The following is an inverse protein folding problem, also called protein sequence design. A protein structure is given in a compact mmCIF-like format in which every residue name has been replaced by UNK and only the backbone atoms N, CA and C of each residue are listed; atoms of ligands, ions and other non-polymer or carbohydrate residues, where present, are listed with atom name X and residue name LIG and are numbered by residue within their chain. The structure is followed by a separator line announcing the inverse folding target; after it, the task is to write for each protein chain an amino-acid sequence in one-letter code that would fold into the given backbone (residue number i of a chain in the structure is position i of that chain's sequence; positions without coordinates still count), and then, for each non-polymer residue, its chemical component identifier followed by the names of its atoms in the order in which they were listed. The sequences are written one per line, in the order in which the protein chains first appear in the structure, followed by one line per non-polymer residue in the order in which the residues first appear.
data_IF_808644036533
#
_entry.id   IF_808644036533
#
_cell.length_a   1.000
_cell.length_b   1.000
_cell.length_c   1.000
_cell.angle_alpha   90.00
_cell.angle_beta   90.00
_cell.angle_gamma   90.00
#
_symmetry.space_group_name_H-M   'P 1'
#
loop_
_entity.id
_entity.type
_entity.pdbx_description
1 polymer ?
#
# COMPACT_ATOMS: atom_id res chain seq x y z
N UNK A 1 -40.96 19.00 -1.48
CA UNK A 1 -39.81 17.93 -1.36
C UNK A 1 -39.65 17.31 -0.81
N UNK A 2 -39.52 16.09 -0.83
CA UNK A 2 -39.00 14.63 -0.47
C UNK A 2 -37.53 14.60 0.38
N UNK A 3 -37.50 14.57 1.69
CA UNK A 3 -36.23 14.77 1.94
C UNK A 3 -35.24 13.49 2.05
N UNK A 4 -34.71 13.22 1.24
CA UNK A 4 -33.44 11.86 1.45
C UNK A 4 -33.14 11.24 2.54
N UNK A 5 -33.61 10.46 2.74
CA UNK A 5 -33.31 9.56 3.98
C UNK A 5 -31.74 9.36 4.07
N UNK A 6 -31.50 9.07 5.99
CA UNK A 6 -30.39 9.52 6.43
C UNK A 6 -29.60 7.67 5.60
N UNK A 7 -30.43 7.13 5.49
CA UNK A 7 -29.97 5.57 4.99
C UNK A 7 -29.68 5.67 3.31
N UNK A 8 -30.03 6.56 2.59
CA UNK A 8 -29.25 6.71 1.42
C UNK A 8 -28.57 7.84 1.15
N UNK A 9 -28.50 8.77 2.27
CA UNK A 9 -26.84 9.14 2.33
C UNK A 9 -26.13 8.51 2.69
N UNK A 10 -25.84 6.93 3.69
CA UNK A 10 -24.99 6.35 3.92
C UNK A 10 -24.80 5.63 3.08
N UNK A 11 -25.56 5.11 2.20
CA UNK A 11 -25.47 4.36 1.19
C UNK A 11 -24.80 4.76 -0.35
N UNK A 12 -24.67 5.91 -0.15
CA UNK A 12 -23.75 6.94 -1.20
C UNK A 12 -22.39 7.10 -0.45
N UNK A 13 -22.44 7.51 0.50
CA UNK A 13 -21.06 7.22 1.55
C UNK A 13 -20.03 5.63 1.26
N UNK A 14 -21.37 4.87 0.95
CA UNK A 14 -20.32 3.60 1.03
C UNK A 14 -19.31 3.25 -0.58
N UNK A 15 -19.92 3.89 -1.52
CA UNK A 15 -19.65 3.60 -2.54
C UNK A 15 -18.13 4.54 -2.46
N UNK A 16 -17.86 5.63 -1.43
CA UNK A 16 -16.54 6.39 -1.25
C UNK A 16 -15.83 5.88 -0.02
N UNK A 17 -16.41 4.71 0.98
CA UNK A 17 -15.69 3.83 1.64
C UNK A 17 -14.93 2.85 1.16
N UNK A 18 -15.47 2.17 0.34
CA UNK A 18 -15.01 1.61 -0.75
C UNK A 18 -13.49 1.39 -1.87
N UNK A 19 -13.07 2.82 -1.23
CA UNK A 19 -11.88 3.52 -2.00
C UNK A 19 -12.10 3.46 -3.72
N UNK A 20 -11.27 3.44 -4.37
CA UNK A 20 -11.05 4.46 -5.89
C UNK A 20 -12.36 3.65 -6.43
N UNK A 21 -13.56 4.74 -7.28
CA UNK A 21 -14.72 4.90 -7.81
C UNK A 21 -14.81 3.72 -9.12
N UNK A 22 -14.39 3.01 -9.01
CA UNK A 22 -14.05 2.29 -10.37
C UNK A 22 -14.41 0.60 -10.01
N UNK A 23 -15.34 0.02 -10.76
CA UNK A 23 -15.42 -1.26 -10.14
C UNK A 23 -14.24 -2.28 -11.01
N UNK A 24 -14.14 -3.78 -10.52
CA UNK A 24 -13.61 -4.35 -10.76
C UNK A 24 -11.75 -4.72 -9.80
N UNK A 25 -11.71 -5.66 -10.51
CA UNK A 25 -10.22 -5.93 -9.68
C UNK A 25 -8.81 -4.38 -9.75
N UNK A 26 -8.91 -3.95 -10.40
CA UNK A 26 -8.27 -2.88 -10.85
C UNK A 26 -6.89 -3.10 -11.54
N UNK A 27 -6.64 -4.32 -11.81
CA UNK A 27 -5.40 -4.83 -12.35
C UNK A 27 -5.05 -4.22 -13.33
N UNK A 28 -5.73 -3.48 -14.44
CA UNK A 28 -4.85 -2.94 -15.67
C UNK A 28 -4.65 -1.44 -15.36
N UNK A 29 -5.51 -0.86 -14.73
CA UNK A 29 -5.00 0.48 -13.55
C UNK A 29 -3.66 0.46 -12.78
N UNK A 30 -3.63 -0.84 -12.29
CA UNK A 30 -2.34 -0.94 -11.28
C UNK A 30 -1.39 -1.61 -12.27
N UNK A 31 -1.77 -1.57 -13.34
CA UNK A 31 -0.28 -2.07 -14.28
C UNK A 31 -0.01 -1.41 -15.26
N UNK A 32 -1.06 0.05 -15.74
CA UNK A 32 -0.78 1.33 -16.18
C UNK A 32 0.19 2.13 -15.16
N UNK A 33 -0.33 1.88 -14.38
CA UNK A 33 0.67 2.97 -13.24
C UNK A 33 2.01 2.28 -12.34
N UNK A 34 1.98 0.89 -12.60
CA UNK A 34 3.30 0.32 -12.12
C UNK A 34 4.05 0.72 -13.56
N UNK A 35 3.37 0.46 -14.52
CA UNK A 35 4.70 1.25 -15.68
C UNK A 35 4.69 2.50 -15.71
N UNK A 36 4.30 3.56 -15.47
CA UNK A 36 4.12 4.36 -15.06
C UNK A 36 5.13 5.55 -13.97
N UNK A 37 5.23 4.55 -12.60
CA UNK A 37 5.96 4.51 -11.87
C UNK A 37 7.36 4.38 -11.75
N UNK A 38 7.55 2.96 -12.91
CA UNK A 38 8.89 2.28 -13.01
C UNK A 38 9.25 3.34 -14.05
N UNK A 39 9.26 4.14 -15.23
CA UNK A 39 9.52 5.13 -15.83
C UNK A 39 9.71 6.25 -15.78
N UNK A 40 9.06 6.67 -14.69
CA UNK A 40 9.41 8.14 -13.48
C UNK A 40 10.66 7.48 -12.69
N UNK A 41 10.59 6.52 -12.15
CA UNK A 41 12.21 6.15 -11.33
C UNK A 41 13.39 6.02 -12.09
N UNK A 42 13.23 5.55 -13.75
CA UNK A 42 14.30 4.77 -14.38
C UNK A 42 14.50 6.12 -14.73
N UNK A 43 13.86 7.36 -15.15
CA UNK A 43 14.05 8.68 -15.48
C UNK A 43 14.65 9.92 -14.59
N UNK A 44 14.19 9.50 -13.57
CA UNK A 44 15.04 10.39 -12.50
C UNK A 44 16.26 9.54 -11.89
N UNK A 45 16.51 8.27 -12.11
CA UNK A 45 17.54 6.90 -11.80
C UNK A 45 18.75 7.16 -12.89
N UNK A 46 18.31 7.63 -14.20
CA UNK A 46 18.98 7.56 -15.23
C UNK A 46 19.16 6.44 -15.89
N UNK A 47 18.47 6.50 -17.29
CA UNK A 47 18.62 5.19 -18.06
C UNK A 47 19.97 4.06 -18.75
N UNK A 48 19.99 3.17 -18.14
CA UNK A 48 21.04 2.45 -18.01
C UNK A 48 20.84 1.18 -18.98
N UNK A 49 21.60 0.16 -19.66
CA UNK A 49 21.72 -1.12 -20.04
C UNK A 49 20.60 -1.98 -20.07
N UNK A 50 20.21 -1.53 -18.59
CA UNK A 50 19.23 -2.89 -17.80
C UNK A 50 17.92 -2.34 -17.28
N UNK A 51 17.87 -0.84 -17.53
CA UNK A 51 16.76 -0.40 -17.11
C UNK A 51 15.03 -1.06 -17.12
N UNK A 52 15.52 -1.72 -18.10
CA UNK A 52 13.79 -2.56 -18.35
C UNK A 52 13.82 -3.59 -17.14
N UNK A 53 15.11 -4.14 -16.51
CA UNK A 53 14.78 -4.93 -15.30
C UNK A 53 13.85 -4.14 -14.23
N UNK A 54 14.13 -2.38 -14.10
CA UNK A 54 13.27 -1.98 -12.95
C UNK A 54 11.67 -2.40 -13.74
N UNK A 55 11.39 -2.38 -14.57
CA UNK A 55 10.20 -1.77 -14.83
C UNK A 55 9.55 -3.49 -14.64
N UNK A 56 10.00 -4.65 -14.93
CA UNK A 56 9.91 -5.59 -14.49
C UNK A 56 9.73 -5.95 -13.06
N UNK A 57 10.63 -5.30 -12.56
CA UNK A 57 10.18 -5.29 -10.82
C UNK A 57 9.19 -4.78 -10.15
N UNK A 58 8.89 -3.40 -11.22
CA UNK A 58 7.66 -3.11 -10.77
C UNK A 58 5.95 -3.52 -11.10
N UNK A 59 6.52 -4.47 -12.30
CA UNK A 59 5.07 -5.42 -12.92
C UNK A 59 5.20 -6.55 -11.32
N UNK A 60 6.77 -7.66 -11.12
CA UNK A 60 6.50 -8.39 -10.89
C UNK A 60 5.46 -8.15 -9.07
N UNK A 61 5.74 -6.99 -8.75
CA UNK A 61 5.20 -6.75 -7.37
C UNK A 61 3.46 -6.49 -7.45
N UNK A 62 2.94 -6.59 -8.98
CA UNK A 62 1.67 -6.57 -9.01
C UNK A 62 1.19 -7.89 -9.34
N UNK A 63 2.34 -8.79 -9.80
CA UNK A 63 2.03 -10.40 -9.92
C UNK A 63 1.71 -10.94 -8.82
N UNK A 64 2.87 -10.52 -7.67
CA UNK A 64 2.54 -10.81 -6.33
C UNK A 64 1.14 -10.19 -5.55
N UNK A 65 0.70 -9.53 -6.17
CA UNK A 65 -0.95 -9.48 -5.53
C UNK A 65 -1.35 -10.02 -6.00
N UNK A 66 -1.76 -11.05 -7.37
CA UNK A 66 -2.36 -11.66 -7.86
C UNK A 66 -1.97 -13.07 -7.25
N UNK A 67 -1.03 -13.41 -7.13
CA UNK A 67 -0.75 -14.29 -6.30
C UNK A 67 -1.42 -14.25 -4.77
N UNK A 68 -1.51 -13.76 -4.02
CA UNK A 68 -1.83 -13.33 -2.97
C UNK A 68 -3.25 -13.78 -2.61
N UNK A 69 -3.70 -13.32 -3.60
CA UNK A 69 -5.50 -13.46 -3.56
C UNK A 69 -5.89 -14.96 -3.33
N UNK A 70 -4.93 -16.05 -3.88
CA UNK A 70 -5.22 -17.07 -3.81
C UNK A 70 -5.22 -17.73 -2.54
N UNK A 71 -4.59 -16.78 -1.43
CA UNK A 71 -4.55 -17.20 -0.26
C UNK A 71 -5.61 -16.02 0.84
N UNK A 72 -6.10 -16.44 1.35
CA UNK A 72 -7.16 -16.43 2.62
C UNK A 72 -5.60 -15.75 3.58
N UNK A 73 -5.72 -14.37 2.89
CA UNK A 73 -5.00 -13.15 4.22
C UNK A 73 -6.15 -12.24 4.90
N UNK A 74 -7.35 -12.47 5.13
CA UNK A 74 -7.96 -11.67 5.97
C UNK A 74 -9.20 -10.85 5.13
N UNK A 75 -9.06 -9.60 5.38
CA UNK A 75 -9.60 -8.39 4.14
C UNK A 75 -8.90 -8.63 2.76
N UNK A 76 -7.76 -8.41 2.59
CA UNK A 76 -7.19 -8.46 2.11
C UNK A 76 -7.66 -9.48 0.26
N UNK A 77 -7.94 -8.46 -0.32
CA UNK A 77 -8.22 -9.41 -2.13
C UNK A 77 -7.68 -8.10 -2.62
N UNK A 78 -7.81 -9.24 -4.13
CA UNK A 78 -6.81 -8.63 -4.70
C UNK A 78 -6.95 -7.04 -5.67
N UNK A 79 -8.65 -6.53 -5.65
CA UNK A 79 -9.12 -4.87 -5.46
C UNK A 79 -8.42 -3.91 -4.61
N UNK A 80 -8.30 -4.47 -3.20
CA UNK A 80 -7.42 -3.38 -2.08
C UNK A 80 -6.31 -3.57 -2.16
N UNK A 81 -5.64 -4.86 -2.74
CA UNK A 81 -4.17 -4.94 -3.14
C UNK A 81 -3.50 -3.72 -4.14
N UNK A 82 -4.32 -3.91 -4.33
CA UNK A 82 -4.00 -2.82 -6.01
C UNK A 82 -4.45 -1.77 -5.74
N UNK A 83 -5.22 -1.08 -5.14
CA UNK A 83 -5.47 0.22 -4.62
C UNK A 83 -4.61 0.38 -3.96
N UNK A 84 -3.94 -0.09 -3.00
CA UNK A 84 -2.72 0.60 -2.00
C UNK A 84 -1.70 0.30 -2.69
N UNK A 85 -1.27 -0.52 -3.59
CA UNK A 85 0.06 -0.74 -4.31
C UNK A 85 -0.08 0.68 -5.28
N UNK A 86 -1.15 0.74 -5.94
CA UNK A 86 -1.56 1.94 -6.94
C UNK A 86 -0.98 3.55 -6.34
N UNK A 87 -1.64 3.50 -4.99
CA UNK A 87 -1.45 4.87 -4.06
C UNK A 87 -0.09 5.05 -3.71
N UNK A 88 0.34 3.71 -3.14
CA UNK A 88 2.42 3.75 -3.17
C UNK A 88 2.69 4.27 -4.38
N UNK A 89 2.45 3.73 -5.64
CA UNK A 89 3.22 4.35 -6.87
C UNK A 89 2.58 5.70 -7.68
N UNK A 90 1.72 6.32 -7.03
CA UNK A 90 1.01 7.50 -7.27
C UNK A 90 1.91 8.75 -6.48
N UNK A 91 2.71 8.18 -5.43
CA UNK A 91 3.47 8.86 -4.09
C UNK A 91 4.52 9.00 -4.73
N UNK A 92 4.91 7.65 -5.13
CA UNK A 92 6.07 7.82 -5.96
C UNK A 92 6.57 8.38 -6.97
N UNK A 93 5.40 8.60 -8.21
CA UNK A 93 5.52 9.63 -9.16
C UNK A 93 6.05 10.64 -8.83
N UNK A 94 4.78 10.71 -7.69
CA UNK A 94 5.00 12.66 -7.13
C UNK A 94 6.75 12.98 -6.67
N UNK A 95 6.92 12.04 -5.77
CA UNK A 95 8.32 12.30 -5.66
C UNK A 95 9.13 12.35 -6.27
N UNK A 96 9.22 11.41 -7.48
CA UNK A 96 10.16 11.50 -8.68
C UNK A 96 9.69 12.98 -9.57
N UNK A 97 8.79 13.55 -9.69
CA UNK A 97 8.11 14.50 -10.39
C UNK A 97 9.14 15.94 -9.93
N UNK A 98 8.79 15.82 -8.52
CA UNK A 98 9.74 16.81 -7.31
C UNK A 98 10.84 17.05 -7.23
N UNK A 99 11.47 15.61 -7.10
CA UNK A 99 12.53 15.51 -7.60
C UNK A 99 13.67 16.04 -8.85
N UNK A 100 12.88 16.04 -9.64
CA UNK A 100 13.13 16.59 -11.01
C UNK A 100 12.90 17.87 -11.06
N UNK A 101 11.60 18.45 -10.76
CA UNK A 101 11.28 19.95 -10.91
C UNK A 101 11.67 21.41 -9.23
N UNK A 102 12.36 20.36 -8.31
CA UNK A 102 12.84 21.10 -7.41
C UNK A 102 14.79 20.65 -6.79
N UNK A 103 14.94 21.95 -6.67
CA UNK A 103 16.53 21.66 -5.74
C UNK A 103 16.45 20.63 -5.03
N UNK A 104 15.13 20.18 -4.16
CA UNK A 104 15.46 19.09 -3.03
C UNK A 104 15.28 17.62 -3.73
N UNK A 105 15.47 17.26 -5.05
CA UNK A 105 16.43 16.65 -5.69
C UNK A 105 15.98 14.81 -4.80
N UNK A 106 17.10 14.43 -4.34
CA UNK A 106 17.01 12.78 -3.98
C UNK A 106 16.14 12.71 -2.64
N UNK A 107 16.27 14.24 -1.88
CA UNK A 107 15.09 14.41 -0.30
C UNK A 107 14.20 14.10 -0.88
N UNK A 108 13.38 15.07 -1.71
CA UNK A 108 12.13 14.54 -2.21
C UNK A 108 11.70 13.43 -2.61
N UNK A 109 12.49 12.46 -3.40
CA UNK A 109 12.48 11.28 -3.57
C UNK A 109 12.48 10.16 -2.20
N UNK A 110 13.05 10.50 -1.39
CA UNK A 110 13.11 9.45 -0.18
C UNK A 110 12.10 10.07 0.88
N UNK A 111 11.66 11.10 1.02
CA UNK A 111 10.17 11.49 2.11
C UNK A 111 9.34 10.59 0.82
N UNK A 112 8.71 11.01 0.04
CA UNK A 112 7.33 10.64 -0.80
C UNK A 112 7.45 9.07 -0.76
N UNK A 113 8.92 8.48 -0.94
CA UNK A 113 8.77 6.63 -0.98
C UNK A 113 9.18 6.39 0.14
N UNK A 114 8.98 7.42 1.49
CA UNK A 114 9.00 6.68 2.79
C UNK A 114 7.36 6.59 3.73
N UNK A 115 6.64 7.97 2.87
CA UNK A 115 5.03 8.00 3.08
C UNK A 115 4.79 6.83 2.43
N UNK A 116 4.77 6.72 1.27
CA UNK A 116 4.15 5.60 0.50
C UNK A 116 4.24 4.40 1.16
N UNK A 117 5.82 3.67 1.12
CA UNK A 117 6.13 2.89 2.09
C UNK A 117 5.13 2.89 2.86
N UNK A 118 4.91 3.29 4.18
CA UNK A 118 4.32 3.38 5.51
C UNK A 118 3.21 3.03 5.51
N UNK A 119 2.37 4.02 4.77
CA UNK A 119 0.70 3.99 4.33
C UNK A 119 0.63 2.65 3.51
N UNK A 120 1.38 1.81 2.79
CA UNK A 120 1.26 0.94 1.82
C UNK A 120 1.50 -0.20 3.45
N UNK A 121 2.52 -0.36 4.19
CA UNK A 121 2.47 -1.29 5.14
C UNK A 121 1.53 -0.87 5.71
N UNK A 122 0.69 0.20 6.61
CA UNK A 122 0.01 0.07 8.12
C UNK A 122 -1.31 -0.38 7.21
N UNK A 123 -1.78 0.17 6.12
CA UNK A 123 -3.06 -0.37 5.75
C UNK A 123 -3.30 -1.57 5.16
N UNK A 124 -1.88 -2.08 4.98
CA UNK A 124 -2.27 -3.35 4.56
C UNK A 124 -1.98 -4.50 5.29
N UNK A 125 -1.46 -4.00 6.53
CA UNK A 125 -1.03 -5.19 7.56
C UNK A 125 -2.68 -4.79 8.43
N UNK A 126 -3.19 -3.66 8.46
CA UNK A 126 -4.34 -3.34 8.98
C UNK A 126 -5.12 -4.33 8.68
N UNK A 127 -5.59 -4.31 7.50
CA UNK A 127 -6.72 -5.06 6.26
C UNK A 127 -6.34 -6.97 6.75
N UNK A 128 -5.33 -6.93 7.14
CA UNK A 128 -4.70 -8.14 7.09
C UNK A 128 -5.19 -8.92 8.68
N UNK A 129 -5.29 -8.09 9.57
CA UNK A 129 -6.02 -8.14 10.58
C UNK A 129 -4.98 -9.02 11.69
N UNK A 130 -6.06 -10.13 12.36
CA UNK A 130 -5.13 -11.87 12.82
C UNK A 130 -3.92 -12.05 12.12
N UNK A 131 -4.58 -12.47 10.49
CA UNK A 131 -3.40 -12.86 9.66
C UNK A 131 -2.39 -11.95 8.85
N UNK A 132 -1.75 -10.73 9.97
CA UNK A 132 -0.29 -10.01 9.63
C UNK A 132 1.00 -11.04 9.31
N UNK A 133 1.06 -11.94 9.82
CA UNK A 133 2.40 -12.97 9.55
C UNK A 133 2.06 -13.73 8.06
N UNK A 134 1.26 -14.08 8.16
CA UNK A 134 0.59 -14.32 6.78
C UNK A 134 0.86 -13.78 5.72
N UNK A 135 0.30 -12.73 5.85
CA UNK A 135 0.66 -11.82 4.99
C UNK A 135 2.18 -10.82 4.59
N UNK A 136 2.27 -10.36 5.41
CA UNK A 136 3.64 -9.76 5.67
C UNK A 136 4.25 -10.29 4.50
N UNK A 137 5.10 -11.70 3.79
CA UNK A 137 5.86 -11.74 3.25
C UNK A 137 5.78 -11.58 1.74
N UNK A 138 4.13 -11.68 1.57
CA UNK A 138 3.28 -11.04 0.12
C UNK A 138 3.37 -9.52 -0.39
N UNK A 139 3.40 -8.67 1.19
CA UNK A 139 3.93 -7.48 1.44
C UNK A 139 5.22 -6.89 0.69
N UNK A 140 6.15 -7.54 1.23
CA UNK A 140 7.80 -7.19 1.94
C UNK A 140 8.27 -8.00 0.13
N UNK A 141 7.63 -9.14 -0.24
CA UNK A 141 8.10 -9.56 -1.65
C UNK A 141 7.98 -8.59 -2.96
N UNK A 142 6.74 -7.62 -2.74
CA UNK A 142 6.49 -6.81 -3.57
C UNK A 142 7.25 -5.72 -3.55
N UNK A 143 7.27 -5.29 -2.33
CA UNK A 143 8.55 -4.04 -2.12
C UNK A 143 9.90 -4.49 -2.28
N UNK A 144 10.64 -5.06 -2.27
CA UNK A 144 11.59 -5.99 -2.79
C UNK A 144 11.95 -6.08 -4.12
N UNK A 145 10.91 -6.63 -4.70
CA UNK A 145 10.53 -6.89 -6.33
C UNK A 145 10.79 -5.19 -7.14
N UNK A 146 10.27 -4.19 -5.90
CA UNK A 146 10.40 -2.64 -6.64
C UNK A 146 11.94 -2.55 -6.25
N UNK A 147 12.34 -2.44 -5.37
CA UNK A 147 13.62 -1.45 -5.38
C UNK A 147 14.65 -2.32 -5.23
N UNK A 148 15.17 -3.31 -4.95
CA UNK A 148 16.10 -4.27 -5.25
C UNK A 148 16.58 -4.02 -7.36
N UNK A 149 15.48 -4.40 -8.00
CA UNK A 149 15.85 -3.86 -9.36
C UNK A 149 16.32 -2.40 -9.79
N UNK A 150 15.74 -1.68 -8.76
CA UNK A 150 15.64 -0.02 -8.86
C UNK A 150 17.76 0.18 -8.34
N UNK A 151 18.06 -0.60 -7.38
CA UNK A 151 19.29 -0.38 -6.98
C UNK A 151 20.38 -0.78 -7.75
N UNK A 152 20.12 -1.97 -8.43
CA UNK A 152 21.48 -2.53 -8.96
C UNK A 152 20.93 -2.06 -10.67
N UNK A 153 20.32 -1.67 -11.46
CA UNK A 153 19.97 -1.20 -12.46
C UNK A 153 19.74 -0.15 -13.02
N UNK A 154 19.34 0.91 -12.39
CA UNK A 154 19.31 2.24 -12.33
C UNK A 154 20.92 2.85 -12.59
N UNK A 155 20.92 3.99 -13.20
CA UNK A 155 22.31 4.33 -13.74
C UNK A 155 23.14 5.27 -12.63
N UNK A 156 22.04 6.25 -11.81
CA UNK A 156 22.09 7.01 -10.41
C UNK A 156 22.00 5.81 -9.27
N UNK A 157 22.88 4.98 -8.98
CA UNK A 157 22.00 3.80 -8.03
C UNK A 157 21.86 4.72 -6.99
N UNK A 158 22.44 5.73 -6.52
CA UNK A 158 21.75 7.04 -5.28
C UNK A 158 20.16 7.15 -5.51
N UNK A 159 19.59 6.77 -6.56
CA UNK A 159 17.92 7.04 -6.08
C UNK A 159 17.59 5.33 -5.80
N UNK A 160 17.87 4.26 -6.33
CA UNK A 160 17.89 3.21 -6.08
C UNK A 160 18.03 2.50 -4.35
N UNK A 161 19.10 3.09 -4.09
CA UNK A 161 19.80 2.99 -2.22
C UNK A 161 18.27 3.58 -1.48
N UNK A 162 18.23 4.66 -2.18
CA UNK A 162 17.38 5.44 -1.67
C UNK A 162 15.88 4.79 -1.12
N UNK A 163 15.24 3.93 -2.53
CA UNK A 163 14.27 3.67 -2.24
C UNK A 163 14.17 2.56 -1.54
N UNK A 164 15.54 1.87 -1.44
CA UNK A 164 15.59 0.27 -0.42
C UNK A 164 15.60 0.88 1.33
N UNK A 165 16.14 2.69 1.24
CA UNK A 165 16.32 2.86 2.36
C UNK A 165 14.45 3.31 3.01
N UNK A 166 14.55 4.35 1.92
CA UNK A 166 12.37 4.86 2.13
C UNK A 166 11.66 3.73 2.69
N UNK A 167 12.00 2.49 1.88
CA UNK A 167 10.83 1.52 2.28
C UNK A 167 11.35 0.75 3.36
N UNK A 168 12.35 0.56 4.36
CA UNK A 168 13.00 0.08 5.32
C UNK A 168 12.29 1.04 6.49
N UNK A 169 12.85 2.18 6.16
CA UNK A 169 12.46 3.08 7.27
C UNK A 169 10.46 3.54 7.32
N UNK A 170 9.73 3.47 6.47
CA UNK A 170 8.68 3.64 6.41
C UNK A 170 7.72 2.41 6.87
N UNK A 171 8.12 1.37 6.44
CA UNK A 171 7.65 0.40 6.97
C UNK A 171 7.93 -0.23 8.09
N UNK A 172 9.19 0.19 8.45
CA UNK A 172 9.95 0.39 10.01
C UNK A 172 9.12 1.19 10.79
N UNK A 173 8.54 1.82 10.75
CA UNK A 173 7.94 3.06 11.46
C UNK A 173 6.46 2.66 11.49
N UNK A 174 5.94 2.25 10.33
CA UNK A 174 4.78 1.26 10.24
C UNK A 174 4.56 0.63 11.44
N UNK A 175 5.48 -0.30 11.33
CA UNK A 175 5.31 -1.79 12.43
C UNK A 175 5.58 -1.36 13.67
N UNK A 176 6.15 -0.06 13.84
CA UNK A 176 6.65 0.54 15.19
C UNK A 176 5.29 1.02 15.87
N UNK A 177 4.78 1.58 15.08
CA UNK A 177 3.00 2.15 15.25
C UNK A 177 2.21 1.33 15.82
N UNK A 178 2.05 0.01 14.74
CA UNK A 178 1.38 -0.89 14.84
C UNK A 178 1.53 -1.73 16.15
N UNK A 179 2.77 -2.00 16.93
CA UNK A 179 3.18 -2.21 18.04
C UNK A 179 2.73 -1.58 18.70
N UNK A 180 2.98 -0.47 18.92
CA UNK A 180 2.59 0.83 19.75
C UNK A 180 1.24 0.79 20.16
N UNK A 181 0.44 0.51 19.09
CA UNK A 181 -0.92 0.25 19.12
C UNK A 181 -1.43 -1.05 19.96
N UNK A 182 -0.73 -1.95 19.38
CA UNK A 182 -1.12 -3.31 19.66
C UNK A 182 -1.10 -3.18 21.15
N UNK A 183 0.33 -2.90 21.81
CA UNK A 183 0.60 -3.11 23.34
C UNK A 183 0.31 -2.13 24.17
N UNK A 184 0.42 -0.95 23.88
CA UNK A 184 0.30 0.12 24.63
C UNK A 184 -1.11 1.01 24.56
N UNK A 185 -2.30 0.35 24.14
CA UNK A 185 -3.62 0.95 23.96
C UNK A 185 -4.69 -0.02 23.56
N UNK A 186 -5.60 -0.48 24.92
CA UNK A 186 -6.60 -1.30 24.97
C UNK A 186 -7.30 -0.62 25.38
N UNK A 187 -8.41 -1.12 24.39
CA UNK A 187 -9.89 -0.49 25.02
C UNK A 187 -10.65 -1.79 25.81
N UNK A 188 -11.01 -1.73 26.98
CA UNK A 188 -12.09 -3.07 27.61
C UNK A 188 -11.09 -4.23 27.30
N UNK A 189 -9.75 -4.50 27.30
CA UNK A 189 -8.67 -5.37 26.81
C UNK A 189 -8.70 -6.06 25.96
N UNK A 190 -9.18 -5.07 24.87
CA UNK A 190 -9.31 -5.52 23.28
C UNK A 190 -8.17 -4.52 22.71
N UNK A 191 -6.73 -4.74 22.15
CA UNK A 191 -6.54 -3.92 21.27
C UNK A 191 -6.63 -2.85 20.05
N UNK A 192 -6.76 -1.86 20.55
CA UNK A 192 -7.47 -0.74 19.67
C UNK A 192 -6.90 -1.37 17.86
N UNK A 193 -5.56 -2.11 17.84
CA UNK A 193 -5.61 -2.67 16.40
C UNK A 193 -6.71 -3.83 16.12
N UNK A 194 -6.99 -4.66 16.58
CA UNK A 194 -8.22 -5.55 16.81
C UNK A 194 -9.10 -4.84 16.51
N UNK A 195 -9.55 -3.99 17.43
CA UNK A 195 -10.68 -2.77 16.72
C UNK A 195 -11.06 -2.47 15.90
N UNK A 196 -9.99 -1.53 15.47
CA UNK A 196 -9.57 -0.70 14.41
C UNK A 196 -10.18 -1.66 13.10
N UNK A 197 -8.97 -3.16 13.13
CA UNK A 197 -9.31 -4.04 11.98
C UNK A 197 -10.59 -4.87 11.91
N UNK A 198 -11.35 -4.70 13.04
CA UNK A 198 -12.96 -5.51 12.81
C UNK A 198 -13.82 -4.41 12.82
N UNK A 199 -13.33 -3.18 12.82
CA UNK A 199 -14.42 -1.93 12.46
C UNK A 199 -14.21 -1.88 11.09
N UNK A 200 -13.33 -1.84 10.57
CA UNK A 200 -13.04 -2.18 9.03
C UNK A 200 -13.81 -3.10 8.76
N UNK A 201 -13.90 -4.72 9.25
CA UNK A 201 -14.19 -5.58 8.69
C UNK A 201 -15.93 -5.21 8.49
N UNK A 202 -15.93 -4.47 9.73
CA UNK A 202 -17.71 -4.39 9.36
C UNK A 202 -18.44 -3.40 8.44
N UNK A 203 -17.37 -1.98 8.34
CA UNK A 203 -17.60 -1.10 7.81
C UNK A 203 -17.29 -1.42 6.46
N UNK A 204 -16.33 -2.24 5.91
CA UNK A 204 -16.07 -2.04 4.74
C UNK A 204 -16.70 -4.07 3.89
N UNK A 205 -16.57 -4.86 4.67
CA UNK A 205 -17.33 -6.33 4.37
C UNK A 205 -19.03 -6.82 5.20
N UNK A 206 -18.68 -5.76 5.76
CA UNK A 206 -20.66 -6.12 6.57
C UNK A 206 -19.97 -7.42 7.60
N UNK A 207 -19.20 -7.77 8.27
CA UNK A 207 -18.18 -8.99 8.47
C UNK A 207 -18.48 -9.06 10.28
N UNK A 208 -19.87 -9.21 10.91
CA UNK A 208 -19.77 -8.96 12.22
C UNK A 208 -19.01 -10.12 12.90
N UNK A 209 -19.21 -11.34 12.56
CA UNK A 209 -17.89 -12.33 12.94
C UNK A 209 -16.79 -11.60 14.15
N UNK A 210 -16.32 -10.83 13.26
CA UNK A 210 -14.79 -10.41 13.98
C UNK A 210 -15.15 -9.46 15.16
N UNK A 211 -16.53 -8.88 14.97
CA UNK A 211 -16.71 -7.67 16.15
C UNK A 211 -17.46 -8.77 17.10
N UNK A 212 -18.41 -9.91 17.04
CA UNK A 212 -18.78 -10.49 17.75
C UNK A 212 -18.06 -11.51 18.83
N UNK A 213 -16.84 -12.11 17.99
CA UNK A 213 -15.67 -12.82 18.73
C UNK A 213 -14.67 -11.95 19.32
N UNK A 214 -14.69 -10.18 19.68
CA UNK A 214 -14.13 -9.19 20.69
C UNK A 214 -15.17 -9.36 21.45
N UNK A 215 -16.58 -9.60 21.10
CA UNK A 215 -17.46 -9.30 22.80
C UNK A 215 -17.86 -10.01 23.31
N UNK A 216 -17.48 -11.26 23.04
CA UNK A 216 -17.10 -12.77 23.49
C UNK A 216 -15.79 -13.01 23.99
#
# INVERSE_FOLDING_TARGET
MPSKSATSRISSLYRFLWGFPIRGRLLGLTVIISLLASASVIHVGGFGKYSLLVALGFLFSVFVNWIADHFDLGLLNLRRMNQITTVNFILLIIGCLLSFYTPIGLIAFTMFAAVGSFLRTIIYLSLAGRRVLKASPFLFSGMISESVPSAFFLNNKMYGVAMIGSYIVGSGLALMLILILVKFFLIKRVSIWNYVSSVFAVLLDGKRSWLEELAD
#
